data_IF_881043059131
#
_entry.id   IF_881043059131
#
_cell.length_a   1.000
_cell.length_b   1.000
_cell.length_c   1.000
_cell.angle_alpha   90.00
_cell.angle_beta   90.00
_cell.angle_gamma   90.00
#
_symmetry.space_group_name_H-M   'P 1'
#
loop_
_entity.id
_entity.type
_entity.pdbx_description
1 polymer ?
#
# COMPACT_ATOMS: atom_id res chain seq x y z
N UNK A 1 8.38 -17.44 35.59
CA UNK A 1 9.31 -17.79 34.57
C UNK A 1 9.34 -16.80 33.57
N UNK A 2 10.42 -16.18 32.84
CA UNK A 2 10.25 -15.08 32.06
C UNK A 2 10.11 -15.29 30.96
N UNK A 3 8.68 -14.69 30.43
CA UNK A 3 8.42 -14.72 28.82
C UNK A 3 9.00 -13.04 27.81
N UNK A 4 9.67 -13.57 26.81
CA UNK A 4 10.38 -13.09 25.76
C UNK A 4 9.57 -12.72 24.32
N UNK A 5 8.82 -11.28 24.10
CA UNK A 5 8.58 -11.16 22.86
C UNK A 5 9.13 -11.91 21.74
N UNK A 6 8.78 -11.84 20.88
CA UNK A 6 9.19 -12.62 19.59
C UNK A 6 9.88 -11.35 18.73
N UNK A 7 10.95 -11.46 17.91
CA UNK A 7 11.80 -10.23 17.10
C UNK A 7 10.83 -9.89 15.95
N UNK A 8 10.53 -10.80 15.24
CA UNK A 8 9.17 -10.97 14.15
C UNK A 8 8.21 -10.57 14.37
N UNK A 9 7.69 -11.00 15.46
CA UNK A 9 6.06 -10.73 16.05
C UNK A 9 6.14 -10.43 17.13
N UNK A 10 5.91 -9.06 17.96
CA UNK A 10 6.38 -8.78 19.12
C UNK A 10 5.21 -8.92 19.97
N UNK A 11 4.01 -9.06 19.50
CA UNK A 11 3.26 -8.98 20.28
C UNK A 11 2.94 -10.48 20.82
N UNK A 12 3.49 -11.64 19.91
CA UNK A 12 3.43 -13.31 20.38
C UNK A 12 5.09 -13.25 21.24
N UNK A 13 4.30 -14.31 22.26
CA UNK A 13 5.91 -14.03 23.70
C UNK A 13 6.08 -15.31 23.05
N UNK A 14 7.27 -15.84 23.88
CA UNK A 14 8.20 -17.68 24.29
C UNK A 14 8.08 -17.86 25.60
N UNK A 15 7.06 -18.34 26.11
CA UNK A 15 7.19 -18.89 27.35
C UNK A 15 8.02 -20.09 27.23
N UNK A 16 8.96 -20.47 28.42
CA UNK A 16 9.72 -21.38 28.35
C UNK A 16 8.86 -22.68 29.22
N UNK A 17 8.98 -23.92 28.41
CA UNK A 17 8.38 -25.17 28.51
C UNK A 17 9.30 -26.32 29.35
N UNK A 18 8.88 -27.73 30.00
CA UNK A 18 9.82 -28.75 29.50
C UNK A 18 10.61 -29.03 29.37
N UNK A 19 11.30 -29.48 29.35
CA UNK A 19 12.62 -30.25 28.49
C UNK A 19 13.14 -29.54 27.04
N UNK A 20 13.19 -27.87 27.46
CA UNK A 20 13.97 -26.77 26.68
C UNK A 20 12.54 -26.56 25.37
N UNK A 21 11.84 -27.10 25.49
CA UNK A 21 10.58 -26.76 25.23
C UNK A 21 10.32 -25.19 24.76
N UNK A 22 9.37 -24.37 24.24
CA UNK A 22 8.62 -22.91 24.91
C UNK A 22 7.23 -23.64 24.16
N UNK A 23 6.37 -22.67 24.88
CA UNK A 23 4.94 -22.49 24.48
C UNK A 23 5.24 -21.12 23.84
N UNK A 24 4.67 -21.27 22.38
CA UNK A 24 4.07 -19.89 21.63
C UNK A 24 2.72 -19.38 22.18
N UNK A 25 2.54 -18.07 23.03
CA UNK A 25 1.53 -17.82 23.83
C UNK A 25 0.67 -16.35 22.44
N UNK A 26 -0.16 -15.94 22.22
CA UNK A 26 -0.61 -15.27 21.32
C UNK A 26 -0.85 -14.29 22.27
N UNK A 27 -1.02 -12.82 21.10
CA UNK A 27 -1.69 -11.67 22.21
C UNK A 27 -2.65 -11.78 23.00
N UNK A 28 -3.52 -12.43 23.32
CA UNK A 28 -4.77 -13.19 24.51
C UNK A 28 -4.09 -13.59 25.77
N UNK A 29 -2.78 -14.14 25.78
CA UNK A 29 -2.00 -14.93 26.75
C UNK A 29 -2.44 -16.37 26.28
N UNK A 30 -3.03 -16.93 25.19
CA UNK A 30 -3.15 -18.11 25.10
C UNK A 30 -2.29 -18.95 24.66
N UNK A 31 -1.91 -20.25 24.68
CA UNK A 31 -1.27 -21.35 23.81
C UNK A 31 -1.29 -21.45 22.87
N UNK A 32 -0.55 -20.42 21.16
CA UNK A 32 -0.93 -20.83 19.99
C UNK A 32 0.03 -21.95 19.21
N UNK A 33 0.83 -22.42 20.22
CA UNK A 33 1.72 -23.50 19.32
C UNK A 33 2.93 -23.88 20.55
N UNK A 34 4.17 -24.43 20.12
CA UNK A 34 5.12 -25.00 20.72
C UNK A 34 6.19 -24.82 19.56
N UNK A 35 7.69 -24.70 20.29
CA UNK A 35 8.89 -24.78 20.03
C UNK A 35 9.63 -25.99 20.46
N UNK A 36 9.42 -26.69 19.99
CA UNK A 36 10.12 -28.04 20.22
C UNK A 36 11.93 -28.09 20.28
N UNK A 37 12.65 -28.52 20.93
CA UNK A 37 13.93 -28.64 20.71
C UNK A 37 13.95 -30.29 19.99
N UNK A 38 15.29 -30.01 19.28
CA UNK A 38 15.43 -31.38 18.81
C UNK A 38 17.27 -31.65 18.54
N UNK A 39 17.50 -32.79 18.34
CA UNK A 39 18.89 -32.97 17.87
C UNK A 39 19.53 -31.69 16.37
N UNK A 40 20.33 -30.40 16.80
CA UNK A 40 20.52 -29.72 15.81
C UNK A 40 19.86 -28.48 15.83
N UNK A 41 18.44 -28.38 16.51
CA UNK A 41 17.83 -27.19 16.48
C UNK A 41 16.38 -26.81 17.05
N UNK A 42 15.43 -26.00 16.78
CA UNK A 42 14.26 -26.25 17.28
C UNK A 42 13.22 -26.35 16.14
N UNK A 43 12.10 -26.41 16.25
CA UNK A 43 11.06 -26.49 15.46
C UNK A 43 9.99 -26.26 15.60
N UNK A 44 8.59 -25.38 14.96
CA UNK A 44 7.64 -25.08 15.20
C UNK A 44 7.09 -26.05 15.09
N UNK A 45 5.76 -26.29 16.08
CA UNK A 45 4.59 -27.31 16.06
C UNK A 45 3.02 -26.78 16.37
N UNK A 46 2.31 -26.12 15.44
CA UNK A 46 0.73 -25.92 15.55
C UNK A 46 0.44 -27.14 14.99
N UNK A 47 -0.66 -27.53 15.96
CA UNK A 47 -1.90 -29.17 15.62
C UNK A 47 -0.58 -30.48 15.08
N UNK A 48 -1.24 -30.73 13.88
CA UNK A 48 -0.63 -31.66 12.88
C UNK A 48 0.48 -31.15 12.46
N UNK A 49 0.66 -29.58 12.09
CA UNK A 49 2.09 -29.11 11.36
C UNK A 49 3.19 -29.09 12.05
N UNK A 50 4.32 -29.03 11.06
CA UNK A 50 5.67 -28.99 11.44
C UNK A 50 6.64 -27.96 11.03
N UNK A 51 7.22 -27.32 11.60
CA UNK A 51 7.79 -26.29 10.77
C UNK A 51 9.73 -26.74 10.39
N UNK A 52 10.27 -25.92 9.74
CA UNK A 52 11.58 -26.53 9.11
C UNK A 52 12.77 -26.48 10.54
N UNK A 53 13.30 -26.93 10.82
CA UNK A 53 14.90 -27.07 11.56
C UNK A 53 15.40 -25.68 11.85
N UNK A 54 15.17 -24.82 12.95
CA UNK A 54 15.67 -23.50 13.00
C UNK A 54 16.93 -23.51 14.06
N UNK A 55 18.09 -22.57 14.33
CA UNK A 55 18.93 -22.86 15.39
C UNK A 55 18.43 -22.17 16.26
N UNK A 56 17.44 -21.33 16.07
CA UNK A 56 17.18 -20.79 17.43
C UNK A 56 15.74 -20.53 17.84
N UNK A 57 15.13 -20.77 18.96
CA UNK A 57 14.01 -20.78 19.71
C UNK A 57 13.16 -20.21 18.87
N UNK A 58 13.41 -18.61 18.93
CA UNK A 58 12.99 -17.08 18.33
C UNK A 58 12.91 -17.14 16.39
N UNK A 59 13.85 -18.30 15.84
CA UNK A 59 13.35 -18.15 14.10
C UNK A 59 11.55 -19.56 14.16
N UNK A 60 12.04 -20.69 15.27
CA UNK A 60 11.12 -21.40 15.17
C UNK A 60 10.00 -20.87 15.79
N UNK A 61 9.62 -20.28 17.00
CA UNK A 61 8.65 -19.22 17.35
C UNK A 61 7.70 -18.60 16.07
N UNK A 62 8.72 -17.71 15.25
CA UNK A 62 8.34 -17.06 14.37
C UNK A 62 7.27 -17.71 13.02
N UNK A 63 8.04 -18.98 12.80
CA UNK A 63 7.10 -20.24 12.04
C UNK A 63 5.72 -20.47 12.67
N UNK A 64 6.29 -20.91 14.16
CA UNK A 64 5.04 -21.65 15.22
C UNK A 64 3.84 -19.93 14.50
N UNK A 65 4.31 -18.78 14.72
CA UNK A 65 3.26 -17.57 14.34
C UNK A 65 2.50 -17.54 13.43
N UNK A 66 3.13 -18.10 12.03
CA UNK A 66 2.82 -18.41 10.50
C UNK A 66 2.29 -19.01 10.34
N UNK A 67 2.38 -20.54 11.47
CA UNK A 67 0.81 -21.57 11.03
C UNK A 67 -0.22 -21.32 11.84
N UNK A 68 -0.24 -20.27 13.14
CA UNK A 68 -1.29 -19.75 13.86
C UNK A 68 -1.60 -18.84 13.02
N UNK A 69 -1.32 -17.82 12.33
CA UNK A 69 -2.13 -16.67 11.80
C UNK A 69 -2.81 -17.55 10.29
N UNK A 70 -2.13 -18.58 9.84
CA UNK A 70 -2.91 -19.56 8.82
C UNK A 70 -3.94 -20.31 9.09
N UNK A 71 -3.87 -20.45 10.51
CA UNK A 71 -4.93 -21.22 10.77
C UNK A 71 -5.80 -20.17 11.46
N UNK A 72 -5.77 -19.27 12.13
CA UNK A 72 -6.89 -18.72 13.01
C UNK A 72 -7.24 -16.85 12.37
N UNK A 73 -6.39 -16.92 11.28
CA UNK A 73 -5.72 -15.50 11.00
C UNK A 73 -5.18 -13.97 11.94
N UNK A 74 -5.48 -12.98 11.57
CA UNK A 74 -4.36 -12.30 12.76
C UNK A 74 -5.01 -11.54 14.01
N UNK A 75 -4.06 -11.60 14.94
CA UNK A 75 -5.10 -11.17 16.36
C UNK A 75 -5.41 -10.30 16.05
N UNK A 76 -7.11 -9.73 16.46
CA UNK A 76 -7.99 -8.78 17.20
C UNK A 76 -7.34 -7.03 16.90
N UNK A 77 -6.07 -7.62 17.27
CA UNK A 77 -5.71 -5.77 17.12
C UNK A 77 -5.55 -5.12 16.06
N UNK A 78 -6.52 -3.52 15.97
CA UNK A 78 -6.47 -2.81 14.33
C UNK A 78 -5.14 -2.92 13.96
N UNK A 79 -5.20 -3.00 12.49
CA UNK A 79 -3.53 -3.32 12.12
C UNK A 79 -3.08 -1.72 11.96
N UNK A 80 -2.09 -1.55 12.08
CA UNK A 80 -1.34 -0.58 11.97
C UNK A 80 -1.10 0.26 10.52
N UNK A 81 -1.77 1.29 10.26
CA UNK A 81 -2.06 1.43 8.48
C UNK A 81 -0.19 1.52 8.17
N UNK A 82 0.23 1.41 6.98
CA UNK A 82 1.55 1.76 6.31
C UNK A 82 1.46 3.32 6.72
N UNK A 83 3.09 3.65 6.95
CA UNK A 83 3.32 4.91 7.10
C UNK A 83 3.28 5.74 5.84
N UNK A 84 3.64 4.83 4.70
CA UNK A 84 3.38 5.06 3.63
C UNK A 84 3.34 4.81 2.12
N UNK A 85 3.21 4.63 0.79
CA UNK A 85 3.59 4.19 -0.30
C UNK A 85 4.27 3.16 -0.64
N UNK A 86 5.89 3.89 -0.31
CA UNK A 86 7.07 2.89 -0.29
C UNK A 86 7.03 1.71 0.45
N UNK A 87 6.65 2.01 1.89
CA UNK A 87 6.35 0.83 2.66
C UNK A 87 5.66 -0.35 2.64
N UNK A 88 4.25 0.67 1.56
CA UNK A 88 3.08 -0.80 1.72
C UNK A 88 3.47 -1.62 0.19
N UNK A 89 4.24 -0.77 -1.07
CA UNK A 89 4.64 -1.35 -1.89
C UNK A 89 5.43 -2.67 -1.34
N UNK A 90 7.01 -2.20 -0.59
CA UNK A 90 7.75 -3.33 -0.04
C UNK A 90 7.02 -4.36 0.38
N UNK A 91 6.42 -4.10 1.55
CA UNK A 91 5.08 -5.39 1.87
C UNK A 91 4.81 -6.25 1.06
N UNK A 92 3.91 -5.50 0.09
CA UNK A 92 2.51 -6.41 -1.12
C UNK A 92 3.64 -6.88 -2.04
N UNK A 93 5.23 -6.31 -1.96
CA UNK A 93 5.68 -7.27 -3.18
C UNK A 93 6.52 -8.18 -2.03
N UNK A 94 6.37 -8.38 -0.74
CA UNK A 94 6.68 -9.93 -0.57
C UNK A 94 5.84 -11.16 -0.68
N UNK A 95 4.98 -10.66 -0.99
CA UNK A 95 3.44 -11.65 -1.81
C UNK A 95 4.06 -12.76 -2.95
N UNK A 96 4.39 -11.80 -4.24
CA UNK A 96 4.96 -12.86 -5.37
C UNK A 96 6.90 -13.31 -5.16
N UNK A 97 6.76 -12.77 -4.58
CA UNK A 97 8.38 -13.51 -4.16
C UNK A 97 8.69 -14.52 -3.59
N UNK A 98 7.03 -15.19 -2.76
CA UNK A 98 7.20 -16.32 -2.63
C UNK A 98 6.67 -17.48 -3.85
N UNK A 99 6.87 -17.30 -4.86
CA UNK A 99 6.22 -17.95 -5.82
C UNK A 99 7.49 -19.02 -6.43
N UNK A 100 8.57 -18.50 -6.45
CA UNK A 100 10.03 -19.74 -6.23
C UNK A 100 9.68 -20.81 -5.83
N UNK A 101 9.76 -20.59 -3.92
CA UNK A 101 9.65 -22.07 -2.81
C UNK A 101 8.34 -22.71 -3.59
N UNK A 102 7.23 -21.96 -3.53
CA UNK A 102 5.89 -22.35 -3.90
C UNK A 102 6.03 -23.59 -5.23
N UNK A 103 6.50 -23.17 -5.94
CA UNK A 103 6.83 -23.97 -7.56
C UNK A 103 8.00 -25.15 -6.78
N UNK A 104 8.91 -25.09 -6.19
CA UNK A 104 9.92 -26.38 -5.63
C UNK A 104 9.13 -27.20 -4.86
N UNK A 105 8.07 -26.30 -3.75
CA UNK A 105 7.21 -27.33 -2.94
C UNK A 105 5.73 -28.08 -3.71
N UNK A 106 5.56 -27.33 -4.35
CA UNK A 106 4.29 -28.47 -5.18
C UNK A 106 4.70 -28.85 -6.20
N UNK A 107 5.69 -29.15 -6.66
CA UNK A 107 6.68 -29.74 -7.56
C UNK A 107 6.73 -31.49 -6.78
N UNK A 108 7.22 -31.09 -5.66
CA UNK A 108 7.37 -32.05 -4.29
C UNK A 108 6.18 -32.86 -4.37
N UNK A 109 5.49 -31.79 -3.82
CA UNK A 109 3.59 -32.84 -3.33
C UNK A 109 2.66 -33.24 -5.01
N UNK A 110 3.21 -32.70 -5.84
CA UNK A 110 2.52 -33.37 -6.37
C UNK A 110 3.20 -33.65 -8.00
N UNK A 111 4.21 -33.48 -8.12
CA UNK A 111 5.23 -34.15 -9.29
C UNK A 111 4.65 -33.09 -10.50
N UNK A 112 4.61 -33.96 -11.54
CA UNK A 112 4.63 -33.25 -12.65
C UNK A 112 3.07 -33.01 -12.98
N UNK A 113 2.86 -32.84 -11.98
CA UNK A 113 0.55 -32.32 -12.21
C UNK A 113 0.63 -31.23 -11.51
N UNK A 114 1.36 -30.72 -10.44
CA UNK A 114 1.18 -29.67 -9.47
C UNK A 114 0.37 -28.20 -10.21
N UNK A 115 0.39 -27.86 -11.72
CA UNK A 115 -0.47 -27.10 -12.18
C UNK A 115 -1.65 -27.61 -13.01
N UNK A 116 -2.16 -29.04 -12.35
CA UNK A 116 -3.37 -29.61 -12.55
C UNK A 116 -4.08 -29.56 -11.80
N UNK A 117 -3.28 -29.02 -10.31
CA UNK A 117 -3.69 -29.13 -9.19
C UNK A 117 -4.57 -27.81 -9.00
N UNK A 118 -5.73 -27.88 -9.16
CA UNK A 118 -7.00 -26.04 -9.42
C UNK A 118 -6.28 -25.26 -8.64
N UNK A 119 -5.96 -25.42 -7.31
CA UNK A 119 -5.76 -24.49 -6.14
C UNK A 119 -4.39 -23.79 -5.80
N UNK A 120 -3.32 -24.93 -6.84
CA UNK A 120 -1.84 -24.24 -7.24
C UNK A 120 -2.07 -23.36 -7.80
N UNK A 121 -2.62 -23.52 -9.20
CA UNK A 121 -2.93 -22.87 -10.51
C UNK A 121 -3.35 -21.76 -10.05
N UNK A 122 -4.44 -21.93 -9.21
CA UNK A 122 -5.30 -20.17 -8.86
C UNK A 122 -4.55 -19.50 -7.66
N UNK A 123 -3.25 -19.98 -6.85
CA UNK A 123 -2.59 -19.19 -6.44
C UNK A 123 -1.53 -18.65 -7.04
N UNK A 124 -1.23 -19.19 -8.65
CA UNK A 124 0.28 -19.09 -9.14
C UNK A 124 -0.64 -17.38 -10.09
N UNK A 125 -1.72 -18.09 -10.36
CA UNK A 125 -2.58 -16.61 -11.10
C UNK A 125 -2.65 -15.44 -10.40
N UNK A 126 -2.98 -15.43 -9.39
CA UNK A 126 -3.30 -14.38 -8.04
C UNK A 126 -1.93 -14.08 -7.91
N UNK A 127 -0.99 -14.68 -7.69
CA UNK A 127 0.53 -14.01 -7.54
C UNK A 127 1.08 -13.11 -8.34
N UNK A 128 0.66 -13.34 -9.87
CA UNK A 128 0.88 -12.80 -11.02
C UNK A 128 0.23 -11.53 -10.94
N UNK A 129 -1.32 -11.42 -10.69
CA UNK A 129 -2.22 -10.56 -10.66
C UNK A 129 -1.67 -9.36 -9.78
N UNK A 130 -1.14 -10.05 -8.30
CA UNK A 130 -1.02 -8.69 -7.38
C UNK A 130 0.28 -8.77 -7.54
N UNK A 131 1.76 -9.58 -7.97
CA UNK A 131 2.98 -8.67 -8.89
C UNK A 131 2.73 -7.16 -9.87
N UNK A 132 1.99 -7.65 -10.33
CA UNK A 132 1.03 -6.27 -11.86
C UNK A 132 0.73 -5.66 -10.90
N UNK A 133 -0.07 -5.45 -9.79
CA UNK A 133 -0.76 -4.61 -9.25
C UNK A 133 0.11 -4.09 -8.13
N UNK A 134 1.20 -4.21 -7.60
CA UNK A 134 1.99 -3.78 -6.55
C UNK A 134 2.35 -2.02 -6.44
N UNK A 135 2.40 -1.63 -7.89
CA UNK A 135 2.37 0.43 -7.89
C UNK A 135 1.20 0.42 -7.40
N UNK A 136 -0.10 0.00 -7.27
CA UNK A 136 -1.57 0.85 -7.22
C UNK A 136 -1.47 1.30 -5.84
N UNK A 137 -0.48 1.06 -4.81
CA UNK A 137 -0.91 1.15 -3.96
C UNK A 137 -0.32 3.39 -3.32
N UNK A 138 -0.83 3.82 -4.44
CA UNK A 138 -0.59 5.09 -4.54
C UNK A 138 -1.94 5.32 -3.84
N UNK A 139 -3.27 5.05 -4.36
CA UNK A 139 -4.53 5.67 -3.86
C UNK A 139 -5.14 4.78 -3.26
N UNK A 140 -6.29 5.08 -2.03
CA UNK A 140 -7.13 4.62 -0.95
C UNK A 140 -7.54 3.50 -1.94
N UNK A 141 -7.88 4.26 -3.66
CA UNK A 141 -8.92 2.75 -4.57
C UNK A 141 -7.67 1.92 -4.58
N UNK A 142 -6.21 2.06 -4.60
CA UNK A 142 -5.38 1.29 -5.12
C UNK A 142 -5.19 0.19 -4.06
N UNK A 143 -4.94 0.94 -2.68
CA UNK A 143 -4.66 -0.10 -1.67
C UNK A 143 -6.44 -1.02 -1.51
N UNK A 144 -7.52 -0.48 -1.39
CA UNK A 144 -8.92 -1.53 -1.24
C UNK A 144 -8.57 -2.59 -2.52
N UNK A 145 -8.16 -2.38 -3.76
CA UNK A 145 -8.07 -3.28 -5.05
C UNK A 145 -6.62 -4.15 -4.66
N UNK A 146 -5.70 -3.76 -4.03
CA UNK A 146 -4.63 -4.79 -3.50
C UNK A 146 -5.70 -5.72 -2.60
N UNK A 147 -5.87 -5.20 -1.40
CA UNK A 147 -6.52 -5.96 -0.17
C UNK A 147 -7.73 -6.50 -0.75
N UNK A 148 -8.57 -6.23 -1.89
CA UNK A 148 -9.76 -7.62 -2.30
C UNK A 148 -8.42 -8.54 -3.31
N UNK A 149 -7.62 -8.24 -4.28
CA UNK A 149 -6.81 -9.04 -4.97
C UNK A 149 -5.65 -10.10 -4.37
N UNK A 150 -5.43 -9.67 -3.00
CA UNK A 150 -5.08 -10.83 -2.66
C UNK A 150 -5.54 -11.54 -1.83
N UNK A 151 -7.05 -12.19 -2.07
CA UNK A 151 -8.06 -12.88 -1.41
C UNK A 151 -7.77 -14.38 -2.86
N UNK A 152 -7.64 -13.77 -3.97
CA UNK A 152 -7.04 -14.45 -5.12
C UNK A 152 -5.95 -15.06 -4.92
N UNK A 153 -5.46 -14.96 -3.74
CA UNK A 153 -3.88 -15.96 -3.37
C UNK A 153 -4.34 -16.72 -1.81
N UNK A 154 -5.31 -15.61 -1.20
CA UNK A 154 -5.20 -16.42 0.66
C UNK A 154 -6.44 -17.35 0.07
N UNK A 155 -7.68 -16.94 -0.75
CA UNK A 155 -8.93 -18.17 -0.24
C UNK A 155 -7.70 -19.59 -0.99
N UNK A 156 -7.36 -19.53 -2.16
CA UNK A 156 -6.75 -20.92 -2.73
C UNK A 156 -5.63 -21.34 -1.78
N UNK A 157 -4.90 -20.72 -1.35
CA UNK A 157 -4.06 -21.12 -0.49
C UNK A 157 -4.47 -22.06 0.96
N UNK A 158 -5.36 -21.13 1.58
CA UNK A 158 -6.11 -21.76 2.46
C UNK A 158 -6.97 -23.22 1.97
N UNK A 159 -7.57 -23.43 1.31
CA UNK A 159 -8.24 -24.61 0.40
C UNK A 159 -7.34 -25.67 0.51
N UNK A 160 -6.48 -25.07 -0.39
CA UNK A 160 -4.96 -26.75 -0.38
C UNK A 160 -4.52 -26.66 0.50
N UNK A 161 -4.04 -26.24 1.59
CA UNK A 161 -3.49 -26.16 2.95
C UNK A 161 -4.86 -26.85 3.51
N UNK A 162 -6.36 -26.43 3.38
CA UNK A 162 -7.34 -27.52 4.20
C UNK A 162 -7.15 -29.15 3.73
N UNK A 163 -7.27 -29.12 2.44
CA UNK A 163 -7.55 -30.24 1.34
C UNK A 163 -6.25 -31.28 1.88
N UNK A 164 -4.94 -30.73 2.12
CA UNK A 164 -3.67 -31.48 1.54
C UNK A 164 -3.89 -32.22 2.99
N UNK A 165 -3.54 -33.62 2.70
CA UNK A 165 -2.72 -34.67 4.07
C UNK A 165 -1.77 -35.38 3.40
N UNK A 166 -1.15 -36.27 4.54
CA UNK A 166 0.16 -37.46 4.43
C UNK A 166 1.44 -35.99 3.88
N UNK A 167 2.33 -36.76 3.12
CA UNK A 167 3.56 -36.15 2.25
C UNK A 167 3.46 -35.07 1.65
N UNK A 168 1.99 -34.78 1.03
CA UNK A 168 2.49 -33.43 0.35
C UNK A 168 1.66 -32.23 1.30
N UNK A 169 0.65 -33.11 2.72
CA UNK A 169 0.97 -31.50 3.97
C UNK A 169 2.33 -31.37 4.23
N UNK A 170 3.38 -32.50 4.37
CA UNK A 170 4.33 -32.11 4.85
C UNK A 170 5.50 -31.28 4.21
N UNK A 171 4.95 -31.01 3.16
CA UNK A 171 6.01 -30.00 1.61
C UNK A 171 5.54 -28.89 1.90
N UNK A 172 3.92 -28.86 2.43
CA UNK A 172 3.11 -27.49 1.67
C UNK A 172 2.85 -26.83 2.82
N UNK A 173 2.53 -27.04 4.28
CA UNK A 173 2.21 -26.72 5.38
C UNK A 173 3.00 -25.90 5.81
N UNK A 174 3.85 -25.09 6.04
CA UNK A 174 5.08 -24.28 6.12
C UNK A 174 5.12 -22.94 5.09
N UNK A 175 5.15 -23.47 3.81
CA UNK A 175 5.12 -22.29 2.55
C UNK A 175 3.69 -21.58 2.16
N UNK A 176 3.01 -22.27 2.64
CA UNK A 176 1.69 -21.96 2.54
C UNK A 176 1.24 -21.17 3.29
N UNK A 177 1.36 -21.46 4.95
CA UNK A 177 1.46 -21.14 6.35
C UNK A 177 2.08 -19.33 5.98
N UNK A 178 2.91 -19.15 5.21
CA UNK A 178 4.20 -18.21 5.69
C UNK A 178 3.64 -17.62 4.27
N UNK A 179 3.23 -18.04 3.23
CA UNK A 179 2.17 -16.70 2.21
C UNK A 179 0.92 -16.65 2.99
N UNK A 180 0.18 -17.78 3.38
CA UNK A 180 -1.21 -16.83 3.94
C UNK A 180 -0.79 -15.50 4.87
N UNK A 181 0.26 -15.54 5.89
CA UNK A 181 0.69 -14.70 6.76
C UNK A 181 0.92 -13.50 5.98
N UNK A 182 1.78 -13.40 5.08
CA UNK A 182 2.20 -11.90 4.54
C UNK A 182 0.67 -11.50 3.26
N UNK A 183 -0.20 -12.38 2.90
CA UNK A 183 -1.73 -12.15 3.04
C UNK A 183 -1.85 -11.00 3.89
N UNK A 184 -2.42 -11.98 4.54
CA UNK A 184 -3.34 -11.84 5.66
C UNK A 184 -2.61 -10.41 6.55
N UNK A 185 -1.38 -9.75 6.96
CA UNK A 185 -0.80 -8.92 6.58
C UNK A 185 -0.71 -7.94 6.03
N UNK A 186 -0.14 -8.00 4.80
CA UNK A 186 -0.59 -7.20 4.00
C UNK A 186 -1.82 -6.72 3.50
N UNK A 187 -3.17 -7.50 3.88
CA UNK A 187 -4.53 -7.20 3.57
C UNK A 187 -5.02 -6.48 4.40
N UNK A 188 -5.00 -6.71 5.77
CA UNK A 188 -5.48 -5.97 6.84
C UNK A 188 -4.65 -4.49 6.95
N UNK A 189 -3.40 -4.28 6.71
CA UNK A 189 -2.76 -3.19 6.91
C UNK A 189 -3.27 -2.00 5.18
N UNK A 190 -3.23 -2.67 4.29
CA UNK A 190 -3.61 -2.33 3.23
C UNK A 190 -5.21 -1.31 3.33
N UNK A 191 -6.21 -2.33 4.57
CA UNK A 191 -7.46 -1.80 4.46
C UNK A 191 -7.11 -0.56 5.39
N UNK A 192 -6.74 -0.81 6.73
CA UNK A 192 -6.27 0.19 7.39
C UNK A 192 -5.69 1.20 6.61
N UNK A 193 -5.13 1.14 6.12
CA UNK A 193 -4.36 2.41 5.40
C UNK A 193 -5.69 3.28 4.30
N UNK A 194 -6.21 2.48 3.56
CA UNK A 194 -7.84 3.19 2.96
C UNK A 194 -8.29 3.66 3.73
N UNK A 195 -8.52 3.49 5.08
CA UNK A 195 -9.69 3.96 5.71
C UNK A 195 -8.46 5.23 6.97
N UNK A 196 -7.71 4.91 6.66
CA UNK A 196 -7.08 6.17 7.42
C UNK A 196 -5.69 6.77 7.04
N UNK A 197 -5.48 7.10 5.53
CA UNK A 197 -4.40 6.92 4.95
C UNK A 197 -3.70 8.18 4.97
N UNK A 198 -2.55 7.72 5.41
CA UNK A 198 -1.50 8.99 5.62
C UNK A 198 -1.30 10.33 4.73
N UNK A 199 -1.17 10.90 5.06
CA UNK A 199 -0.47 12.86 4.31
C UNK A 199 -0.14 12.41 3.10
N UNK A 200 1.06 11.47 3.06
CA UNK A 200 1.47 10.97 1.69
C UNK A 200 0.71 10.40 0.56
N UNK A 201 -0.46 9.46 0.87
CA UNK A 201 -1.04 8.69 0.25
C UNK A 201 -2.47 9.49 -0.12
N UNK A 202 -2.79 10.72 0.41
CA UNK A 202 -3.70 11.65 0.06
C UNK A 202 -3.16 12.79 0.03
N UNK A 203 -2.01 13.31 0.19
CA UNK A 203 -1.00 14.19 -0.40
C UNK A 203 -1.69 15.09 -1.31
N UNK A 204 -1.87 16.39 -1.31
CA UNK A 204 -2.06 16.98 -3.12
C UNK A 204 -0.43 17.53 -3.15
N UNK A 205 0.22 16.67 -4.18
CA UNK A 205 1.07 16.90 -4.54
C UNK A 205 2.29 16.18 -3.86
N UNK A 206 2.40 14.91 -3.71
CA UNK A 206 3.76 14.20 -2.81
C UNK A 206 4.66 13.36 -4.17
N UNK A 207 4.11 13.16 -5.09
CA UNK A 207 5.04 12.55 -5.85
C UNK A 207 4.21 12.50 -7.57
N UNK A 208 5.03 13.75 -8.54
CA UNK A 208 4.29 13.34 -10.00
C UNK A 208 4.41 11.92 -10.25
N UNK A 209 5.48 10.67 -9.85
CA UNK A 209 5.29 9.55 -10.40
C UNK A 209 3.97 8.78 -9.90
N UNK A 210 3.94 9.57 -8.43
CA UNK A 210 1.86 9.27 -8.06
C UNK A 210 0.66 9.31 -9.37
N UNK A 211 0.51 10.16 -9.52
CA UNK A 211 -0.35 10.51 -10.26
C UNK A 211 -0.61 9.54 -11.95
N UNK A 212 0.76 9.04 -12.59
CA UNK A 212 1.48 8.34 -13.92
C UNK A 212 0.89 6.99 -13.29
N UNK A 213 1.41 6.74 -12.18
CA UNK A 213 0.87 5.12 -11.73
C UNK A 213 -0.35 5.12 -11.30
N UNK A 214 -1.07 6.14 -10.80
CA UNK A 214 -2.59 5.91 -10.77
C UNK A 214 -3.21 5.70 -11.92
N UNK A 215 -2.51 6.31 -12.98
CA UNK A 215 -3.16 6.23 -14.72
C UNK A 215 -3.33 5.19 -15.32
N UNK A 216 -2.10 4.73 -14.93
CA UNK A 216 -1.54 2.97 -15.37
C UNK A 216 -2.39 2.14 -14.55
N UNK A 217 -2.62 2.59 -13.27
CA UNK A 217 -3.65 1.60 -12.61
C UNK A 217 -5.32 1.56 -12.84
N UNK A 218 -5.37 2.90 -13.43
CA UNK A 218 -6.71 3.25 -14.24
C UNK A 218 -6.97 2.34 -15.66
N UNK A 219 -5.80 2.31 -16.35
CA UNK A 219 -6.26 1.50 -17.72
C UNK A 219 -5.77 -0.31 -17.22
N UNK A 220 -5.42 -0.45 -16.12
CA UNK A 220 -5.41 -1.78 -16.14
C UNK A 220 -6.57 -2.40 -15.46
N UNK A 221 -7.30 -1.24 -14.77
CA UNK A 221 -8.98 -1.29 -14.23
C UNK A 221 -9.77 -1.83 -15.30
N UNK A 222 -9.14 -0.81 -16.65
CA UNK A 222 -10.56 -0.74 -17.45
C UNK A 222 -9.86 -2.14 -18.53
N UNK A 223 -9.08 -2.39 -18.62
CA UNK A 223 -8.66 -3.97 -19.13
C UNK A 223 -9.47 -4.71 -18.57
N UNK A 224 -9.03 -5.14 -17.42
CA UNK A 224 -9.64 -6.05 -16.65
C UNK A 224 -11.63 -6.36 -16.72
N UNK A 225 -11.98 -4.85 -16.75
CA UNK A 225 -13.67 -4.40 -16.49
C UNK A 225 -13.95 -5.30 -18.37
N UNK A 226 -13.24 -4.72 -19.43
CA UNK A 226 -13.07 -5.50 -20.59
C UNK A 226 -13.16 -6.57 -21.22
N UNK A 227 -12.27 -7.54 -19.87
CA UNK A 227 -12.15 -8.69 -20.25
C UNK A 227 -12.96 -9.61 -18.94
N UNK A 228 -14.48 -8.72 -18.36
CA UNK A 228 -14.66 -9.66 -17.41
C UNK A 228 -16.25 -10.14 -17.89
N UNK A 229 -16.51 -9.09 -18.93
CA UNK A 229 -18.09 -9.22 -19.70
C UNK A 229 -18.20 -9.42 -21.03
N UNK A 230 -19.13 -9.71 -21.59
CA UNK A 230 -19.48 -9.14 -22.71
C UNK A 230 -19.58 -7.66 -22.96
N UNK A 231 -19.17 -6.94 -24.32
CA UNK A 231 -19.17 -5.19 -24.44
C UNK A 231 -20.38 -4.41 -24.48
N UNK A 232 -21.47 -5.30 -24.14
CA UNK A 232 -22.84 -4.78 -23.89
C UNK A 232 -22.98 -3.65 -22.49
N UNK A 233 -22.67 -2.29 -23.00
CA UNK A 233 -22.94 -1.08 -22.01
C UNK A 233 -21.70 -0.71 -21.65
N UNK A 234 -20.70 -0.58 -22.27
CA UNK A 234 -19.18 -0.47 -22.53
C UNK A 234 -19.03 0.98 -23.05
N UNK A 235 -19.84 1.29 -23.91
CA UNK A 235 -19.29 2.68 -24.60
C UNK A 235 -19.43 3.61 -24.67
N UNK A 236 -19.92 4.40 -23.24
CA UNK A 236 -19.80 5.30 -22.57
C UNK A 236 -18.30 5.57 -22.18
N UNK A 237 -17.74 4.03 -21.32
CA UNK A 237 -16.75 4.34 -20.22
C UNK A 237 -15.56 4.23 -21.66
N UNK A 238 -15.64 3.27 -22.69
CA UNK A 238 -14.75 3.66 -24.02
C UNK A 238 -14.42 4.87 -24.56
N UNK A 239 -15.51 5.21 -24.65
CA UNK A 239 -15.46 6.68 -25.34
C UNK A 239 -14.72 7.88 -24.23
N UNK A 240 -15.19 7.79 -23.21
CA UNK A 240 -14.64 8.68 -22.15
C UNK A 240 -12.71 8.15 -21.83
N UNK A 241 -12.63 7.02 -22.36
CA UNK A 241 -11.17 6.15 -21.67
C UNK A 241 -10.12 6.45 -23.32
N UNK A 242 -10.95 6.25 -24.21
CA UNK A 242 -10.49 6.80 -25.73
C UNK A 242 -10.28 8.04 -25.52
N UNK A 243 -10.69 9.37 -25.07
CA UNK A 243 -10.41 10.61 -24.54
C UNK A 243 -9.41 11.19 -23.77
N UNK A 244 -8.96 10.08 -23.00
CA UNK A 244 -7.43 10.24 -22.32
C UNK A 244 -6.42 10.56 -23.21
N UNK A 245 -5.22 11.18 -22.76
CA UNK A 245 -3.79 11.22 -23.47
C UNK A 245 -3.35 9.77 -23.12
N UNK A 246 -2.48 9.23 -24.31
CA UNK A 246 -2.08 8.06 -24.33
C UNK A 246 -0.44 7.93 -23.71
N UNK A 247 -0.28 9.30 -23.42
CA UNK A 247 1.26 9.74 -22.98
C UNK A 247 1.25 11.06 -21.71
N UNK A 248 1.94 10.88 -20.42
CA UNK A 248 2.45 12.12 -20.43
C UNK A 248 1.11 12.64 -19.53
N UNK A 249 0.30 12.30 -18.43
CA UNK A 249 -0.46 12.79 -17.58
C UNK A 249 -0.26 14.29 -17.30
N UNK A 250 0.83 13.82 -16.38
CA UNK A 250 1.66 14.85 -15.29
C UNK A 250 2.91 15.90 -16.45
N UNK A 251 2.64 16.15 -17.38
CA UNK A 251 4.19 16.60 -17.91
C UNK A 251 3.86 18.34 -17.75
N UNK A 252 2.99 18.91 -17.89
CA UNK A 252 2.38 20.42 -17.70
C UNK A 252 1.06 20.72 -16.91
N UNK A 253 1.30 22.06 -16.39
CA UNK A 253 0.06 22.06 -15.43
C UNK A 253 -1.24 22.60 -16.82
N UNK A 254 -1.07 22.74 -17.70
CA UNK A 254 -2.64 22.65 -18.65
C UNK A 254 -3.22 20.86 -18.93
N UNK A 255 -1.79 20.11 -19.04
CA UNK A 255 -2.03 18.49 -19.29
C UNK A 255 -2.58 18.07 -18.14
N UNK A 256 -2.27 18.19 -17.10
CA UNK A 256 -2.74 18.22 -15.48
C UNK A 256 -4.42 17.94 -15.64
N UNK A 257 -4.57 19.48 -15.53
CA UNK A 257 -6.20 19.92 -15.83
C UNK A 257 -7.20 19.32 -16.57
N UNK A 258 -6.52 19.51 -17.99
CA UNK A 258 -7.11 19.00 -19.24
C UNK A 258 -7.40 17.60 -18.96
N UNK A 259 -6.53 16.35 -18.68
CA UNK A 259 -6.82 14.87 -17.89
C UNK A 259 -7.74 14.78 -16.69
N UNK A 260 -7.30 16.11 -16.19
CA UNK A 260 -8.54 15.73 -14.40
C UNK A 260 -9.92 16.50 -15.10
N UNK A 261 -9.96 16.91 -16.15
CA UNK A 261 -11.75 17.37 -16.34
C UNK A 261 -11.89 15.89 -17.29
N UNK A 262 -10.93 15.35 -18.04
CA UNK A 262 -11.38 14.22 -18.95
C UNK A 262 -11.86 12.99 -17.75
N UNK A 263 -11.00 12.71 -16.44
CA UNK A 263 -11.38 12.35 -16.22
C UNK A 263 -12.69 11.49 -15.44
N UNK A 264 -13.63 13.29 -15.19
CA UNK A 264 -14.91 13.12 -14.66
C UNK A 264 -15.94 12.49 -15.90
N UNK A 265 -15.92 12.22 -16.65
CA UNK A 265 -16.20 11.29 -17.98
C UNK A 265 -16.17 10.08 -17.68
N UNK A 266 -15.07 9.53 -17.60
CA UNK A 266 -15.07 8.37 -16.81
C UNK A 266 -15.79 7.57 -15.66
N UNK A 267 -15.12 8.59 -14.88
CA UNK A 267 -15.86 8.42 -12.87
C UNK A 267 -17.49 8.57 -13.31
N UNK A 268 -18.04 9.49 -14.39
CA UNK A 268 -19.38 9.36 -14.42
C UNK A 268 -19.83 8.37 -15.15
N UNK A 269 -19.45 8.01 -16.03
CA UNK A 269 -19.86 6.79 -16.99
C UNK A 269 -20.08 5.72 -16.04
N UNK A 270 -18.40 5.42 -15.47
CA UNK A 270 -18.38 4.21 -14.44
C UNK A 270 -19.28 4.23 -13.62
N UNK A 271 -19.68 5.04 -12.70
CA UNK A 271 -20.70 5.60 -11.68
C UNK A 271 -22.26 5.04 -12.59
N UNK A 272 -22.50 5.22 -13.47
CA UNK A 272 -24.11 4.64 -14.08
C UNK A 272 -23.68 3.12 -14.62
N UNK A 273 -22.79 2.79 -14.85
CA UNK A 273 -22.55 1.07 -15.08
C UNK A 273 -22.26 0.40 -13.96
N UNK A 274 -21.93 1.09 -12.58
CA UNK A 274 -21.99 0.49 -11.27
C UNK A 274 -22.94 0.12 -10.79
N UNK A 275 -24.13 1.47 -11.12
CA UNK A 275 -25.34 1.48 -10.28
C UNK A 275 -26.37 0.73 -11.12
N UNK A 276 -26.12 -0.06 -12.56
CA UNK A 276 -26.02 -1.11 -13.26
C UNK A 276 -26.41 -2.55 -13.16
N UNK A 277 -25.10 -2.80 -12.81
CA UNK A 277 -24.55 -3.81 -12.47
C UNK A 277 -24.59 -4.54 -11.20
N UNK A 278 -24.88 -3.78 -10.12
CA UNK A 278 -25.70 -3.77 -8.71
C UNK A 278 -26.73 -4.05 -8.93
N UNK A 279 -27.43 -3.79 -10.11
CA UNK A 279 -29.41 -4.34 -10.17
C UNK A 279 -29.30 -5.29 -11.23
N UNK A 280 -28.27 -6.09 -12.02
CA UNK A 280 -27.95 -7.08 -12.60
C UNK A 280 -27.41 -8.51 -11.98
N UNK A 281 -26.72 -8.28 -10.58
CA UNK A 281 -26.47 -9.21 -10.10
C UNK A 281 -24.91 -9.79 -10.55
N UNK A 282 -24.03 -8.24 -11.01
CA UNK A 282 -22.53 -8.74 -12.12
C UNK A 282 -22.01 -8.23 -10.84
N UNK A 283 -21.59 -8.70 -9.32
CA UNK A 283 -20.72 -8.74 -8.35
C UNK A 283 -19.19 -8.33 -8.97
N UNK A 284 -18.40 -8.66 -9.97
CA UNK A 284 -17.24 -8.25 -10.44
C UNK A 284 -16.96 -7.31 -11.20
N UNK A 285 -18.13 -7.07 -12.09
CA UNK A 285 -18.35 -5.60 -12.92
C UNK A 285 -18.68 -4.61 -12.55
N UNK A 286 -19.37 -4.62 -11.60
CA UNK A 286 -19.82 -3.74 -10.39
C UNK A 286 -18.81 -2.71 -9.46
N UNK A 287 -18.03 -4.26 -8.87
CA UNK A 287 -16.37 -3.82 -8.61
C UNK A 287 -15.61 -3.29 -9.15
N UNK A 288 -15.63 -3.41 -10.57
CA UNK A 288 -14.45 -2.79 -10.99
C UNK A 288 -14.63 -1.67 -11.88
N UNK A 289 -15.85 -1.47 -11.79
CA UNK A 289 -16.45 -0.04 -12.55
C UNK A 289 -16.72 0.86 -11.50
N UNK A 290 -17.10 0.44 -10.14
CA UNK A 290 -16.56 1.05 -8.88
C UNK A 290 -15.12 1.68 -8.70
N UNK A 291 -14.27 0.53 -8.77
CA UNK A 291 -12.92 0.97 -8.27
C UNK A 291 -12.42 2.12 -9.66
N UNK A 292 -12.58 2.11 -10.85
CA UNK A 292 -12.80 3.12 -12.09
C UNK A 292 -13.33 4.48 -11.96
N UNK A 293 -14.48 4.34 -11.13
CA UNK A 293 -14.85 5.27 -10.67
C UNK A 293 -14.07 6.28 -9.76
N UNK A 294 -13.72 5.36 -8.40
CA UNK A 294 -12.94 5.97 -7.32
C UNK A 294 -11.77 6.16 -7.81
N UNK A 295 -11.03 5.90 -8.55
CA UNK A 295 -9.45 5.86 -8.80
C UNK A 295 -9.84 7.42 -9.58
N UNK A 296 -10.52 7.20 -10.90
CA UNK A 296 -10.46 8.42 -11.66
C UNK A 296 -11.05 10.04 -10.68
N UNK A 297 -11.86 9.38 -9.93
CA UNK A 297 -11.89 10.76 -8.82
C UNK A 297 -10.65 11.15 -8.22
N UNK A 298 -9.84 10.08 -7.37
CA UNK A 298 -8.52 10.85 -6.78
C UNK A 298 -7.33 10.87 -7.88
N UNK A 299 -7.41 10.51 -9.18
CA UNK A 299 -6.18 10.65 -9.51
C UNK A 299 -6.67 11.88 -10.56
N UNK A 300 -7.88 12.76 -10.90
CA UNK A 300 -8.26 13.64 -10.88
C UNK A 300 -7.93 15.17 -9.77
N UNK A 301 -8.23 14.92 -8.67
CA UNK A 301 -7.89 15.84 -7.40
C UNK A 301 -6.56 15.32 -7.48
N UNK A 302 -5.19 14.66 -7.51
CA UNK A 302 -3.89 14.93 -7.35
C UNK A 302 -3.48 15.65 -8.50
N UNK A 303 -4.41 15.31 -9.59
CA UNK A 303 -3.69 16.14 -11.25
C UNK A 303 -4.06 17.40 -11.12
N UNK A 304 -5.21 18.17 -10.75
CA UNK A 304 -5.44 19.46 -9.97
C UNK A 304 -4.35 19.69 -9.06
N UNK A 305 -3.83 19.06 -8.44
CA UNK A 305 -2.91 19.46 -7.10
C UNK A 305 -1.81 19.42 -8.08
N UNK A 306 -0.99 18.61 -8.99
CA UNK A 306 -0.38 19.24 -9.47
C UNK A 306 -0.13 20.11 -10.31
N UNK A 307 -1.10 20.10 -10.73
CA UNK A 307 -1.19 21.72 -11.91
C UNK A 307 -0.86 22.70 -11.11
N UNK A 308 -1.35 22.96 -9.75
CA UNK A 308 -1.56 24.07 -9.02
C UNK A 308 0.58 24.08 -8.67
N UNK A 309 0.89 22.98 -8.31
CA UNK A 309 2.29 22.85 -7.97
C UNK A 309 2.91 23.51 -9.08
N UNK A 310 2.74 22.90 -10.37
CA UNK A 310 3.68 23.31 -11.33
C UNK A 310 3.01 24.64 -11.95
N UNK A 311 2.12 25.25 -11.72
CA UNK A 311 2.37 26.95 -11.89
C UNK A 311 3.08 27.51 -11.22
N UNK A 312 3.18 27.14 -9.85
CA UNK A 312 4.24 27.63 -8.65
C UNK A 312 5.86 27.28 -9.35
N UNK A 313 6.03 26.34 -10.07
CA UNK A 313 7.44 26.61 -10.92
C UNK A 313 8.28 27.65 -11.09
N UNK A 314 7.38 28.21 -11.86
CA UNK A 314 7.89 29.11 -12.51
C UNK A 314 8.50 30.35 -11.80
N UNK A 315 7.86 30.74 -10.23
CA UNK A 315 8.47 31.46 -9.28
C UNK A 315 9.37 30.94 -8.10
N UNK A 316 9.33 29.40 -8.53
CA UNK A 316 10.22 28.54 -7.09
C UNK A 316 11.19 27.64 -7.89
N UNK A 317 11.37 27.35 -9.57
CA UNK A 317 12.21 26.68 -10.04
C UNK A 317 11.60 25.54 -10.33
N UNK A 318 12.18 24.06 -10.48
CA UNK A 318 12.17 23.00 -10.37
C UNK A 318 10.98 22.00 -9.41
N UNK A 319 9.86 21.03 -9.99
CA UNK A 319 9.92 20.55 -9.30
C UNK A 319 10.65 19.51 -8.26
N UNK A 320 11.60 19.64 -8.54
CA UNK A 320 12.65 18.80 -7.80
C UNK A 320 13.30 19.60 -6.56
N UNK A 321 13.13 20.97 -7.41
CA UNK A 321 14.28 21.99 -6.15
C UNK A 321 12.19 22.70 -5.13
N UNK A 322 11.62 22.26 -5.14
CA UNK A 322 10.51 22.55 -4.69
C UNK A 322 10.30 20.97 -3.54
N UNK A 323 10.61 19.80 -4.10
CA UNK A 323 10.71 18.79 -3.09
C UNK A 323 11.43 18.92 -2.20
N UNK A 324 12.98 18.92 -2.99
CA UNK A 324 14.25 19.11 -1.93
C UNK A 324 14.24 20.35 -1.19
N UNK A 325 13.30 21.27 -1.01
CA UNK A 325 13.31 22.14 -0.19
C UNK A 325 12.23 21.69 0.90
N UNK A 326 10.91 21.40 0.67
CA UNK A 326 10.00 20.92 1.37
C UNK A 326 10.54 19.26 2.37
N UNK A 327 11.37 18.76 1.98
CA UNK A 327 11.95 17.93 2.57
C UNK A 327 12.96 18.06 3.71
N UNK A 328 13.36 19.82 3.56
CA UNK A 328 13.87 20.19 5.25
C UNK A 328 12.64 20.84 6.13
N UNK A 329 11.75 20.46 5.86
CA UNK A 329 10.34 21.18 7.13
C UNK A 329 9.52 19.79 7.22
N UNK A 330 9.30 19.83 8.69
CA UNK A 330 8.67 19.03 9.36
C UNK A 330 6.86 20.25 9.28
N UNK A 331 5.48 19.01 8.76
CA UNK A 331 4.22 19.76 8.52
C UNK A 331 3.75 19.37 9.79
N UNK A 332 3.20 20.80 9.71
CA UNK A 332 2.05 20.24 11.18
C UNK A 332 0.42 19.79 10.87
N UNK A 333 -0.25 19.08 11.52
CA UNK A 333 -1.30 18.49 11.10
C UNK A 333 -2.57 19.63 11.05
N UNK A 334 -3.28 19.27 9.76
CA UNK A 334 -4.15 20.61 9.25
C UNK A 334 -5.09 20.55 10.51
N UNK A 335 -5.27 22.04 11.24
CA UNK A 335 -6.35 22.41 11.81
C UNK A 335 -7.10 23.63 11.41
N UNK A 336 -8.34 23.41 10.68
CA UNK A 336 -9.20 24.81 10.54
C UNK A 336 -8.68 25.19 9.26
N UNK A 337 -7.78 24.49 8.40
CA UNK A 337 -7.58 24.59 6.91
C UNK A 337 -6.05 25.43 6.87
N UNK A 338 -5.55 25.30 8.41
CA UNK A 338 -4.09 26.11 8.53
C UNK A 338 -2.84 24.98 9.19
N UNK A 339 -1.72 25.17 8.08
CA UNK A 339 -1.11 23.95 8.72
C UNK A 339 0.27 24.83 9.09
N UNK A 340 0.68 24.27 10.35
CA UNK A 340 2.20 25.29 10.64
C UNK A 340 3.25 24.59 10.32
N UNK A 341 4.40 25.28 9.89
CA UNK A 341 5.64 24.65 8.94
C UNK A 341 7.07 24.87 10.22
N UNK A 342 8.04 23.85 10.51
CA UNK A 342 8.60 24.02 11.31
C UNK A 342 10.22 23.50 10.06
N UNK A 343 11.48 24.17 10.47
CA UNK A 343 12.45 24.10 9.85
C UNK A 343 13.46 23.66 11.10
N UNK A 344 13.83 22.31 11.45
CA UNK A 344 14.55 22.27 12.57
C UNK A 344 13.54 22.29 14.25
N UNK A 345 14.19 23.21 14.87
CA UNK A 345 13.66 23.57 15.80
C UNK A 345 12.57 24.87 15.62
N UNK A 346 12.97 25.46 14.55
CA UNK A 346 11.96 26.94 14.26
C UNK A 346 10.72 26.77 13.95
N UNK A 347 10.02 27.36 14.29
CA UNK A 347 7.97 27.50 13.82
C UNK A 347 8.25 28.67 12.88
N UNK A 348 8.28 28.39 11.82
CA UNK A 348 8.39 29.98 10.58
C UNK A 348 6.64 30.21 10.45
N UNK A 349 6.00 29.62 11.09
CA UNK A 349 3.82 30.11 11.54
C UNK A 349 3.41 29.06 10.21
N UNK A 350 1.59 29.48 10.16
CA UNK A 350 0.74 28.86 9.65
C UNK A 350 0.76 29.17 7.96
N UNK A 351 0.76 28.56 7.22
CA UNK A 351 0.64 28.46 5.86
C UNK A 351 -0.92 28.08 5.86
N UNK A 352 -1.69 29.24 5.39
CA UNK A 352 -3.20 29.32 5.00
C UNK A 352 -3.66 30.02 3.66
N UNK A 353 -4.81 29.25 3.15
CA UNK A 353 -5.85 29.84 2.40
C UNK A 353 -6.07 31.26 2.11
N UNK A 354 -6.12 31.66 1.38
CA UNK A 354 -6.88 33.31 0.91
C UNK A 354 -8.06 33.36 0.79
N UNK A 355 -8.78 34.11 1.21
CA UNK A 355 -10.49 34.10 0.34
C UNK A 355 -10.54 33.42 -0.99
N UNK A 356 -9.54 34.17 -2.18
CA UNK A 356 -8.73 34.23 -3.76
C UNK A 356 -8.58 32.36 -3.87
N UNK A 357 -8.38 31.76 -2.38
CA UNK A 357 -8.44 30.25 -2.93
C UNK A 357 -6.84 29.55 -3.50
N UNK A 358 -6.09 30.65 -3.10
CA UNK A 358 -4.18 30.86 -3.16
C UNK A 358 -3.62 30.68 -1.75
N UNK A 359 -2.60 30.22 -1.48
CA UNK A 359 -1.64 30.09 -0.80
C UNK A 359 -1.03 30.45 0.15
N UNK A 360 -0.88 31.32 1.08
CA UNK A 360 -0.30 32.86 1.56
C UNK A 360 0.31 32.22 3.16
N UNK A 361 1.51 32.92 3.93
CA UNK A 361 2.00 32.60 4.95
C UNK A 361 2.66 33.88 5.42
N UNK A 362 3.24 33.58 6.37
CA UNK A 362 4.32 34.72 7.41
C UNK A 362 5.04 35.66 6.56
N UNK A 363 4.86 36.73 5.84
CA UNK A 363 5.84 36.96 5.14
C UNK A 363 6.39 36.92 3.61
N UNK A 364 4.73 36.20 3.05
CA UNK A 364 5.12 35.93 1.76
C UNK A 364 3.81 37.36 1.51
N UNK A 365 5.05 37.93 0.43
CA UNK A 365 4.30 39.21 -0.33
C UNK A 365 3.23 38.94 -1.16
N UNK A 366 3.21 37.58 -1.83
CA UNK A 366 2.46 37.15 -2.87
C UNK A 366 2.01 35.63 -2.96
N UNK A 367 0.91 35.57 -2.93
CA UNK A 367 0.25 34.27 -2.66
C UNK A 367 0.55 33.21 -4.00
N UNK A 368 0.42 31.79 -3.27
CA UNK A 368 1.10 30.82 -4.15
C UNK A 368 -0.18 29.88 -4.68
N UNK A 369 -0.42 29.11 -6.20
CA UNK A 369 -1.53 28.79 -6.04
C UNK A 369 -1.54 27.26 -5.71
N UNK A 370 -0.20 26.63 -4.42
CA UNK A 370 -0.59 25.88 -3.76
C UNK A 370 0.23 26.05 -2.28
N UNK A 371 -0.27 24.81 -1.61
CA UNK A 371 -0.04 24.65 -0.23
C UNK A 371 1.61 24.12 -0.12
N UNK A 372 2.27 23.14 -0.93
CA UNK A 372 3.62 23.25 -1.25
C UNK A 372 4.35 24.95 -2.05
N UNK A 373 3.81 25.61 -2.20
CA UNK A 373 4.81 26.59 -3.35
C UNK A 373 4.66 27.70 -1.94
N UNK A 374 3.69 28.19 -1.12
CA UNK A 374 3.63 28.84 -0.55
C UNK A 374 4.64 28.22 1.38
N UNK A 375 4.53 26.94 1.62
CA UNK A 375 5.77 26.21 2.14
C UNK A 375 7.16 25.99 1.51
N UNK A 376 7.05 26.60 0.59
CA UNK A 376 9.08 26.51 0.02
C UNK A 376 9.26 28.05 -0.01
N UNK A 377 8.27 28.75 -0.37
CA UNK A 377 8.73 30.45 -0.22
C UNK A 377 8.82 30.66 1.51
N UNK A 378 8.30 30.14 2.37
CA UNK A 378 8.38 30.26 3.73
C UNK A 378 10.01 29.88 4.30
N UNK A 379 10.08 28.22 3.86
CA UNK A 379 11.38 27.71 3.67
C UNK A 379 12.41 28.36 3.65
N UNK A 380 12.29 29.10 2.20
CA UNK A 380 13.24 30.21 1.48
C UNK A 380 13.86 31.28 1.92
N UNK A 381 12.69 32.06 2.23
CA UNK A 381 12.46 32.88 3.22
C UNK A 381 13.71 32.67 4.21
N UNK A 382 13.35 32.05 5.18
CA UNK A 382 14.13 31.27 6.17
C UNK A 382 15.37 30.59 6.26
N UNK A 383 15.80 30.41 5.39
CA UNK A 383 17.27 29.99 4.98
C UNK A 383 17.74 31.06 5.04
N UNK A 384 17.75 32.01 4.11
CA UNK A 384 17.84 33.38 3.21
C UNK A 384 18.60 34.05 4.68
N UNK A 385 17.67 34.81 5.30
CA UNK A 385 17.74 35.35 7.07
C UNK A 385 18.76 34.53 7.81
N UNK A 386 18.77 33.38 8.18
CA UNK A 386 19.50 32.26 8.66
C UNK A 386 21.25 32.61 7.85
N UNK A 387 21.00 32.50 6.48
CA UNK A 387 22.43 32.53 6.61
C UNK A 387 22.93 34.54 6.24
N UNK A 388 21.94 34.82 5.66
CA UNK A 388 22.46 37.00 5.64
C UNK A 388 22.83 37.36 7.77
N UNK A 389 22.10 36.92 8.36
CA UNK A 389 22.43 36.82 9.80
C UNK A 389 23.85 35.69 9.84
N UNK A 390 24.20 34.67 9.35
CA UNK A 390 25.53 34.02 9.27
C UNK A 390 26.93 34.43 9.11
N UNK A 391 26.55 35.16 7.66
CA UNK A 391 27.37 35.97 6.86
C UNK A 391 27.68 37.54 8.04
N UNK A 392 26.86 37.99 8.20
CA UNK A 392 27.02 39.23 9.35
C UNK A 392 27.99 38.83 10.70
N UNK A 393 27.40 37.95 10.96
CA UNK A 393 28.26 37.22 12.74
C UNK A 393 30.29 36.64 12.30
N UNK A 394 30.25 36.28 10.91
CA UNK A 394 31.40 35.96 10.15
C UNK A 394 32.47 37.24 9.53
N UNK A 395 31.64 38.41 9.91
CA UNK A 395 32.47 39.83 9.06
C UNK A 395 32.42 39.65 7.06
N UNK A 396 31.48 38.49 6.62
CA UNK A 396 31.82 38.48 5.61
C UNK A 396 30.53 39.39 4.84
N UNK A 397 30.53 40.60 4.39
CA UNK A 397 29.41 41.72 3.53
C UNK A 397 29.92 41.34 2.04
#
# INVERSE_FOLDING_TARGET
>A
MNTEPLNAFPSFRLRPAEAGAHDLLAPDGRVAGQVLASSGGHLARVGPDSGPLRRSPQGAGADAVMFHIAGHGLPDEPAAAYSGSPEARVAVGLVPLQRQELTDVTARAFTFYALRQPHVAAIFAGLDVVGSERDAVHSRTGCRRIARLLLQVQEPAQALLGESGGDARDWLAFPLARLLTFCHQARARLVATAERPPADLCGRYTSRRGADADMDTLHRIWRNLRSAAPTTGLTEIEAAMAALPGDRYAGSAKECRATAARLVAVRTAAEKLTAASCRTAEPERAVLAGELSALAAEAGVRLEATALVLDDTGRLGTVRTINDTLALARLGASAGGEQSVRVGGTELGPVRRTADGMWSGPGIGEPYNSFEGATVALIRAHLAKVAAERRARLGLT
#
